data_IF_677308968029
#
_entry.id   IF_677308968029
#
_cell.length_a   1.000
_cell.length_b   1.000
_cell.length_c   1.000
_cell.angle_alpha   90.00
_cell.angle_beta   90.00
_cell.angle_gamma   90.00
#
_symmetry.space_group_name_H-M   'P 1'
#
loop_
_entity.id
_entity.type
_entity.pdbx_description
1 polymer ?
#
# COMPACT_ATOMS: atom_id res chain seq x y z
N UNK A 1 10.02 2.95 7.52
CA UNK A 1 9.54 2.64 8.80
C UNK A 1 8.50 3.67 9.10
N UNK A 2 7.15 3.57 9.45
CA UNK A 2 6.21 3.86 9.30
C UNK A 2 6.16 4.85 10.25
N UNK A 3 6.79 6.52 10.49
CA UNK A 3 6.43 7.31 11.84
C UNK A 3 5.16 7.17 12.45
N UNK A 4 5.28 6.69 13.77
CA UNK A 4 3.80 6.42 14.73
C UNK A 4 3.03 8.02 14.23
N UNK A 5 4.03 8.98 14.64
CA UNK A 5 2.97 10.69 14.17
C UNK A 5 2.47 10.74 13.05
N UNK A 6 2.75 9.97 11.86
CA UNK A 6 1.82 10.01 10.80
C UNK A 6 1.38 8.73 10.65
N UNK A 7 0.84 7.98 11.33
CA UNK A 7 0.38 6.77 11.46
C UNK A 7 -1.48 6.87 10.73
N UNK A 8 -2.00 7.56 11.40
CA UNK A 8 -3.49 7.80 11.09
C UNK A 8 -3.63 8.25 9.64
N UNK A 9 -2.82 9.54 9.18
CA UNK A 9 -2.71 9.92 7.47
C UNK A 9 -1.91 8.87 6.63
N UNK A 10 -1.40 7.87 7.46
CA UNK A 10 -0.86 6.86 6.44
C UNK A 10 -1.73 5.72 5.89
N UNK A 11 -2.64 5.75 7.13
CA UNK A 11 -3.81 4.37 7.39
C UNK A 11 -4.55 4.73 6.92
N UNK A 12 -5.11 5.98 6.46
CA UNK A 12 -6.15 7.08 5.07
C UNK A 12 -5.52 6.87 4.14
N UNK A 13 -4.50 7.22 3.69
CA UNK A 13 -3.92 6.77 2.56
C UNK A 13 -4.09 5.52 2.25
N UNK A 14 -3.68 4.29 2.62
CA UNK A 14 -3.82 3.02 2.42
C UNK A 14 -5.58 2.67 2.48
N UNK A 15 -5.82 2.88 2.85
CA UNK A 15 -7.50 3.00 2.61
C UNK A 15 -8.08 3.03 1.66
N UNK A 16 -7.71 4.61 0.76
CA UNK A 16 -7.40 5.51 -0.37
C UNK A 16 -7.32 4.24 -1.31
N UNK A 17 -6.07 3.55 -1.44
CA UNK A 17 -5.81 2.98 -2.14
C UNK A 17 -6.64 1.75 -2.71
N UNK A 18 -7.27 1.68 -4.03
CA UNK A 18 -8.13 0.70 -4.57
C UNK A 18 -7.92 -0.08 -5.47
N UNK A 19 -7.04 -1.24 -5.66
CA UNK A 19 -6.97 -2.12 -7.10
C UNK A 19 -7.76 -2.66 -7.45
N UNK A 20 -8.16 -2.24 -8.65
CA UNK A 20 -9.14 -2.67 -9.26
C UNK A 20 -8.59 -4.11 -10.34
N UNK A 21 -7.41 -4.03 -10.49
CA UNK A 21 -6.57 -4.69 -11.24
C UNK A 21 -6.61 -6.10 -10.50
N UNK A 22 -6.76 -7.73 -11.10
CA UNK A 22 -6.12 -8.77 -10.82
C UNK A 22 -4.84 -8.79 -10.00
N UNK A 23 -3.95 -8.61 -8.82
CA UNK A 23 -2.88 -8.78 -8.51
C UNK A 23 -2.87 -10.22 -8.43
N UNK A 24 -1.15 -10.65 -8.73
CA UNK A 24 -1.08 -11.74 -7.60
C UNK A 24 -0.11 -11.29 -5.73
N UNK A 25 0.51 -12.09 -5.43
CA UNK A 25 0.97 -12.14 -4.01
C UNK A 25 2.58 -11.65 -4.44
N UNK A 26 2.58 -10.53 -4.34
CA UNK A 26 4.40 -10.26 -4.49
C UNK A 26 4.51 -9.64 -5.82
N UNK A 27 3.21 -8.96 -6.45
CA UNK A 27 2.96 -7.77 -6.92
C UNK A 27 3.59 -6.50 -6.42
N UNK A 28 4.02 -5.36 -7.10
CA UNK A 28 3.98 -4.52 -6.69
C UNK A 28 2.27 -3.38 -7.01
N UNK A 29 1.77 -2.93 -5.69
CA UNK A 29 0.39 -2.30 -6.06
C UNK A 29 0.34 -1.02 -6.40
N UNK A 30 1.78 -0.28 -5.25
CA UNK A 30 2.08 1.13 -5.54
C UNK A 30 3.56 1.90 -4.67
N UNK A 31 3.84 1.94 -5.78
CA UNK A 31 5.39 2.31 -6.28
C UNK A 31 5.78 3.22 -5.31
N UNK A 32 6.96 3.69 -4.42
CA UNK A 32 6.97 4.83 -3.35
C UNK A 32 5.61 5.10 -2.95
N UNK A 33 5.19 4.50 -1.89
CA UNK A 33 3.48 4.88 -1.23
C UNK A 33 4.13 6.30 -0.09
N UNK A 34 3.42 6.94 -0.32
CA UNK A 34 3.26 8.33 0.25
C UNK A 34 4.91 9.03 0.20
N UNK A 35 5.72 8.63 -0.81
CA UNK A 35 6.63 9.71 -0.92
C UNK A 35 8.39 9.26 0.30
N UNK A 36 7.92 7.43 0.64
CA UNK A 36 8.71 7.55 1.70
C UNK A 36 9.84 6.10 1.54
N UNK A 37 9.83 6.30 -0.30
CA UNK A 37 10.77 5.00 -1.12
C UNK A 37 10.16 4.19 -0.71
N UNK A 38 8.87 3.22 0.16
CA UNK A 38 8.69 1.75 0.42
C UNK A 38 7.74 1.60 -0.45
N UNK A 39 7.71 0.44 -1.09
CA UNK A 39 6.65 -0.33 -2.30
C UNK A 39 5.87 -0.80 -1.14
N UNK A 40 4.17 -0.75 -2.18
CA UNK A 40 3.18 -1.81 -1.34
C UNK A 40 2.96 -2.47 -2.25
N UNK A 41 3.03 -3.58 -1.71
CA UNK A 41 2.92 -5.42 -2.23
C UNK A 41 1.89 -5.93 -1.90
N UNK A 42 1.07 -6.35 -3.09
CA UNK A 42 -0.49 -7.61 -2.99
C UNK A 42 0.55 -8.93 -2.01
N UNK A 43 -0.36 -8.73 -0.64
CA UNK A 43 -0.27 -10.21 0.35
C UNK A 43 -0.56 -11.66 -0.22
N UNK A 44 -1.88 -11.11 -0.39
CA UNK A 44 -2.81 -12.03 -0.80
C UNK A 44 -4.20 -11.68 -0.47
N UNK A 45 -4.99 -12.10 -2.05
CA UNK A 45 -6.60 -11.62 -2.29
C UNK A 45 -7.03 -12.61 -2.99
N UNK A 46 -7.17 -13.34 -3.07
CA UNK A 46 -8.24 -14.28 -3.68
C UNK A 46 -9.81 -13.72 -4.35
N UNK A 47 -9.94 -12.89 -4.94
CA UNK A 47 -11.27 -12.15 -5.35
C UNK A 47 -12.15 -13.41 -5.84
#
# INVERSE_FOLDING_TARGET
MVPLKNFAEYMRRIRSVNVSKACKPGDIIVKDFAGTGIDLLATGGTV
#
